data_IF_095484872777
#
_entry.id   IF_095484872777
#
_cell.length_a   1.000
_cell.length_b   1.000
_cell.length_c   1.000
_cell.angle_alpha   90.00
_cell.angle_beta   90.00
_cell.angle_gamma   90.00
#
_symmetry.space_group_name_H-M   'P 1'
#
loop_
_entity.id
_entity.type
_entity.pdbx_description
1 polymer ?
#
# COMPACT_ATOMS: atom_id res chain seq x y z
N UNK A 1 1.86 -7.52 11.19
CA UNK A 1 0.25 -7.66 11.57
C UNK A 1 -0.02 -6.50 10.21
N UNK A 2 0.00 -5.21 9.85
CA UNK A 2 -0.65 -4.45 8.99
C UNK A 2 -1.00 -5.36 7.41
N UNK A 3 0.22 -6.21 7.14
CA UNK A 3 0.52 -7.63 6.15
C UNK A 3 -0.92 -8.87 5.80
N UNK A 4 -1.19 -9.09 7.40
CA UNK A 4 -2.25 -9.60 7.49
C UNK A 4 -3.32 -8.84 7.45
N UNK A 5 -3.71 -8.10 8.16
CA UNK A 5 -5.38 -7.24 8.22
C UNK A 5 -5.35 -6.85 6.42
N UNK A 6 -4.23 -6.20 5.35
CA UNK A 6 -4.87 -5.92 4.45
C UNK A 6 -4.55 -6.76 3.43
N UNK A 7 -4.07 -8.88 4.05
CA UNK A 7 -4.84 -9.71 2.98
C UNK A 7 -5.61 -10.16 3.54
N UNK A 8 -6.35 -9.90 4.70
CA UNK A 8 -7.98 -10.38 4.96
C UNK A 8 -9.10 -10.04 4.50
N UNK A 9 -8.70 -7.99 4.59
CA UNK A 9 -9.48 -7.18 3.65
C UNK A 9 -9.05 -7.52 2.41
N UNK A 10 -7.80 -7.41 1.90
CA UNK A 10 -7.80 -7.63 0.24
C UNK A 10 -8.88 -8.66 -0.49
N UNK A 11 -8.60 -10.15 0.65
CA UNK A 11 -9.08 -11.65 -0.22
C UNK A 11 -11.04 -11.37 0.56
N UNK A 12 -11.46 -10.87 1.17
CA UNK A 12 -12.71 -10.37 2.15
C UNK A 12 -13.37 -9.35 0.57
N UNK A 13 -12.41 -8.57 -0.06
CA UNK A 13 -12.98 -7.56 -0.95
C UNK A 13 -12.89 -8.18 -2.03
N UNK A 14 -12.06 -8.29 -2.92
CA UNK A 14 -12.32 -8.69 -3.94
C UNK A 14 -12.44 -10.38 -4.32
N UNK A 15 -12.82 -11.15 -3.59
CA UNK A 15 -12.94 -12.69 -3.89
C UNK A 15 -14.36 -12.72 -3.01
N UNK A 16 -14.65 -12.00 -1.72
CA UNK A 16 -16.12 -12.44 -0.79
C UNK A 16 -15.78 -13.44 -0.29
N UNK A 17 -14.19 -13.64 0.64
CA UNK A 17 -14.03 -14.78 1.47
C UNK A 17 -12.65 -14.24 2.54
N UNK A 18 -12.31 -13.73 3.37
CA UNK A 18 -11.56 -13.60 4.22
C UNK A 18 -10.58 -14.50 4.56
N UNK A 19 -9.01 -14.63 4.36
CA UNK A 19 -8.35 -15.68 5.17
C UNK A 19 -8.05 -15.74 6.17
N UNK A 20 -8.77 -15.00 6.87
CA UNK A 20 -8.19 -14.60 8.91
C UNK A 20 -6.82 -15.01 9.33
N UNK A 21 -5.74 -14.19 8.20
CA UNK A 21 -4.62 -14.68 8.49
C UNK A 21 -4.13 -13.51 9.91
N UNK A 22 -4.48 -13.05 10.26
CA UNK A 22 -4.14 -12.24 11.40
C UNK A 22 -4.73 -13.48 12.53
N UNK A 23 -5.79 -13.83 12.62
CA UNK A 23 -6.63 -14.47 13.64
C UNK A 23 -5.48 -16.15 13.93
N UNK A 24 -4.97 -16.43 12.79
CA UNK A 24 -4.13 -17.59 13.15
C UNK A 24 -2.87 -17.01 13.73
N UNK A 25 -2.57 -15.63 13.15
CA UNK A 25 -0.73 -15.39 13.66
C UNK A 25 -0.95 -15.35 15.33
N UNK A 26 -2.17 -15.19 15.80
CA UNK A 26 -2.47 -14.63 17.53
C UNK A 26 -2.87 -15.72 18.01
N UNK A 27 -2.94 -17.12 17.63
CA UNK A 27 -3.46 -18.20 17.83
C UNK A 27 -4.52 -18.27 18.61
N UNK A 28 -5.77 -17.08 18.16
CA UNK A 28 -7.31 -17.02 18.35
C UNK A 28 -7.45 -18.04 17.66
N UNK A 29 -8.85 -18.39 18.35
CA UNK A 29 -9.87 -19.41 17.61
C UNK A 29 -10.48 -18.85 16.76
N UNK A 30 -10.00 -19.72 15.55
CA UNK A 30 -11.06 -19.56 13.76
C UNK A 30 -12.25 -19.49 13.74
N UNK A 31 -13.29 -19.06 12.88
CA UNK A 31 -14.34 -19.74 12.77
C UNK A 31 -14.18 -21.16 12.63
N UNK A 32 -15.22 -21.58 13.06
CA UNK A 32 -15.33 -23.16 12.95
C UNK A 32 -14.77 -23.44 11.67
N UNK A 33 -13.80 -24.28 11.21
CA UNK A 33 -13.28 -24.66 10.01
C UNK A 33 -14.45 -25.29 8.73
N UNK A 34 -14.60 -24.47 8.11
CA UNK A 34 -16.23 -23.97 6.92
C UNK A 34 -15.61 -25.64 5.60
N UNK A 35 -14.98 -25.89 6.24
CA UNK A 35 -14.45 -27.11 5.22
C UNK A 35 -13.93 -26.58 3.90
N UNK A 36 -13.63 -24.99 3.81
CA UNK A 36 -13.47 -24.82 2.68
C UNK A 36 -11.78 -24.98 2.39
N UNK A 37 -10.94 -24.64 2.99
CA UNK A 37 -9.47 -24.42 2.63
C UNK A 37 -9.08 -24.47 3.89
N UNK A 38 -7.36 -24.91 3.78
CA UNK A 38 -6.43 -24.98 5.47
C UNK A 38 -6.04 -23.26 5.11
N UNK A 39 -6.42 -22.17 5.68
CA UNK A 39 -5.57 -21.34 5.65
C UNK A 39 -4.26 -20.98 6.09
N UNK A 40 -4.28 -21.98 7.41
CA UNK A 40 -3.42 -21.67 8.08
C UNK A 40 -2.09 -21.76 7.26
N UNK A 41 -1.07 -20.70 7.28
CA UNK A 41 0.41 -20.84 7.04
C UNK A 41 -0.05 -19.29 5.25
N UNK A 42 -1.16 -19.55 4.97
CA UNK A 42 -0.87 -19.08 3.77
C UNK A 42 -0.55 -17.29 3.46
N UNK A 43 -0.55 -16.68 4.79
CA UNK A 43 0.08 -15.54 4.53
C UNK A 43 2.14 -15.23 4.61
N UNK A 44 2.65 -16.41 5.54
CA UNK A 44 3.83 -16.90 5.19
C UNK A 44 4.50 -17.52 3.86
N UNK A 45 3.40 -18.34 3.21
CA UNK A 45 3.85 -18.72 2.06
C UNK A 45 3.80 -17.45 0.83
N UNK A 46 2.54 -16.64 1.28
CA UNK A 46 2.84 -15.28 0.25
C UNK A 46 4.08 -14.18 0.64
N UNK A 47 4.27 -13.92 1.89
CA UNK A 47 5.23 -13.32 2.04
C UNK A 47 6.25 -13.89 1.53
N UNK A 48 6.79 -14.95 2.05
CA UNK A 48 7.78 -16.18 1.34
C UNK A 48 7.88 -16.22 -0.41
N UNK A 49 6.63 -16.47 -0.92
CA UNK A 49 6.74 -16.66 -2.41
C UNK A 49 7.04 -14.55 -2.88
N UNK A 50 6.75 -14.12 -1.98
CA UNK A 50 7.07 -12.47 -2.45
C UNK A 50 8.43 -12.36 -2.55
N UNK A 51 9.28 -12.64 -1.49
CA UNK A 51 10.68 -12.49 -1.24
C UNK A 51 11.48 -13.27 -2.57
N UNK A 52 10.92 -14.51 -2.62
CA UNK A 52 11.67 -15.25 -3.82
C UNK A 52 11.25 -14.57 -5.40
N UNK A 53 10.13 -13.55 -6.11
CA UNK A 53 9.64 -12.45 -6.50
C UNK A 53 10.63 -11.84 -6.61
N UNK A 54 11.02 -11.21 -5.35
CA UNK A 54 11.70 -9.90 -5.44
C UNK A 54 13.69 -10.52 -5.78
N UNK A 55 13.92 -11.35 -5.24
CA UNK A 55 14.68 -11.80 -5.43
C UNK A 55 15.47 -11.99 -7.57
N UNK A 56 14.28 -12.75 -7.84
CA UNK A 56 13.90 -13.41 -9.23
C UNK A 56 14.19 -11.73 -9.89
N UNK A 57 13.23 -10.69 -9.26
CA UNK A 57 13.29 -9.42 -10.29
C UNK A 57 14.84 -8.39 -10.25
N UNK A 58 15.10 -8.85 -9.11
CA UNK A 58 16.76 -8.13 -8.85
C UNK A 58 17.81 -9.14 -9.95
N UNK A 59 17.54 -10.17 -10.55
CA UNK A 59 18.53 -10.85 -11.45
C UNK A 59 17.78 -10.14 -13.04
N UNK A 60 17.31 -9.64 -13.41
CA UNK A 60 16.46 -9.25 -14.28
C UNK A 60 16.54 -10.84 -15.23
N UNK A 61 17.02 -10.53 -17.03
CA UNK A 61 17.11 -11.79 -17.65
C UNK A 61 17.65 -12.87 -16.96
N UNK A 62 18.52 -12.92 -16.04
CA UNK A 62 18.83 -14.36 -15.07
C UNK A 62 18.23 -14.71 -13.92
N UNK A 63 16.44 -13.91 -13.71
CA UNK A 63 15.66 -14.51 -12.74
C UNK A 63 16.03 -16.07 -12.88
N UNK A 64 15.80 -16.84 -13.77
CA UNK A 64 15.66 -18.12 -13.70
C UNK A 64 16.73 -18.97 -12.65
N UNK A 65 17.78 -18.03 -12.28
CA UNK A 65 19.04 -19.02 -11.68
C UNK A 65 18.18 -18.52 -9.91
N UNK A 66 17.53 -17.98 -9.44
CA UNK A 66 16.84 -17.94 -8.40
C UNK A 66 15.41 -18.99 -8.36
N UNK A 67 15.54 -20.47 -8.51
CA UNK A 67 14.29 -21.34 -8.66
C UNK A 67 14.27 -22.42 -7.50
N UNK A 68 14.52 -21.85 -6.23
CA UNK A 68 14.61 -23.13 -4.68
C UNK A 68 13.64 -23.87 -4.93
N UNK A 69 13.58 -25.04 -4.08
CA UNK A 69 12.66 -25.42 -3.63
C UNK A 69 11.24 -25.23 -3.33
N UNK A 70 11.62 -24.60 -2.00
CA UNK A 70 10.91 -23.70 -0.96
C UNK A 70 10.01 -22.76 -1.49
N UNK A 71 10.80 -22.14 -2.84
CA UNK A 71 9.62 -20.90 -4.02
C UNK A 71 8.38 -21.83 -4.84
N UNK A 72 8.59 -23.27 -5.08
CA UNK A 72 7.92 -24.01 -6.06
C UNK A 72 7.27 -24.24 -4.83
N UNK A 73 6.94 -24.91 -3.51
CA UNK A 73 6.14 -24.77 -2.60
C UNK A 73 5.59 -24.06 -2.30
N UNK A 74 5.89 -22.64 -1.87
CA UNK A 74 5.12 -21.41 -1.56
C UNK A 74 4.40 -21.05 -2.80
N UNK A 75 4.57 -20.91 -4.11
CA UNK A 75 3.73 -20.47 -5.09
C UNK A 75 2.76 -21.58 -5.25
N UNK A 76 3.08 -22.87 -5.19
CA UNK A 76 2.10 -23.80 -5.41
C UNK A 76 0.99 -23.54 -4.12
N UNK A 77 1.33 -23.22 -3.29
CA UNK A 77 0.27 -22.93 -2.25
C UNK A 77 -0.77 -21.55 -2.36
N UNK A 78 0.30 -20.84 -3.06
CA UNK A 78 -0.68 -18.96 -2.88
C UNK A 78 -1.17 -19.63 -4.41
N UNK A 79 -1.01 -20.28 -5.58
CA UNK A 79 -1.82 -20.80 -6.68
C UNK A 79 -3.32 -21.36 -6.08
N UNK A 80 -2.92 -22.29 -5.26
CA UNK A 80 -3.57 -23.70 -4.89
C UNK A 80 -5.02 -22.33 -4.31
N UNK A 81 -4.57 -21.77 -3.46
CA UNK A 81 -5.67 -20.40 -3.09
C UNK A 81 -6.32 -19.51 -4.09
N UNK A 82 -5.48 -19.12 -5.00
CA UNK A 82 -6.14 -18.52 -5.99
C UNK A 82 -7.12 -18.86 -6.82
N UNK A 83 -7.18 -20.15 -7.26
CA UNK A 83 -7.60 -21.09 -7.97
C UNK A 83 -8.90 -21.44 -7.06
N UNK A 84 -9.05 -21.69 -5.72
CA UNK A 84 -9.92 -21.60 -4.95
C UNK A 84 -10.88 -20.46 -4.95
N UNK A 85 -10.06 -18.88 -4.79
CA UNK A 85 -11.09 -18.26 -4.87
C UNK A 85 -11.85 -17.51 -6.06
N UNK A 86 -11.28 -18.29 -7.61
CA UNK A 86 -11.81 -17.62 -8.67
C UNK A 86 -12.85 -19.19 -9.57
N UNK A 87 -12.63 -20.13 -8.54
CA UNK A 87 -13.30 -21.14 -9.36
C UNK A 87 -14.56 -21.43 -9.44
N UNK A 88 -15.45 -19.92 -8.80
CA UNK A 88 -16.90 -20.36 -9.20
C UNK A 88 -16.94 -18.77 -10.30
N UNK A 89 -16.40 -18.20 -10.34
CA UNK A 89 -15.96 -17.14 -11.53
C UNK A 89 -15.72 -18.07 -12.32
N UNK A 90 -14.46 -18.75 -12.48
CA UNK A 90 -14.36 -19.72 -13.66
C UNK A 90 -15.90 -20.79 -14.18
N UNK A 91 -16.34 -21.22 -13.39
CA UNK A 91 -17.57 -22.02 -13.64
C UNK A 91 -19.03 -21.23 -14.40
N UNK A 92 -19.26 -19.61 -13.95
CA UNK A 92 -20.06 -18.85 -13.79
C UNK A 92 -19.30 -17.96 -15.71
N UNK A 93 -18.43 -17.77 -15.40
CA UNK A 93 -17.96 -16.79 -16.65
C UNK A 93 -17.74 -17.53 -18.15
N UNK A 94 -17.37 -18.85 -17.93
CA UNK A 94 -17.58 -19.84 -18.98
C UNK A 94 -16.16 -19.48 -19.68
N UNK A 95 -14.87 -19.52 -18.56
CA UNK A 95 -13.97 -18.32 -19.17
C UNK A 95 -12.78 -19.68 -19.74
N UNK A 96 -12.28 -19.74 -20.82
CA UNK A 96 -11.35 -20.56 -21.33
C UNK A 96 -9.65 -20.76 -20.75
N UNK A 97 -9.50 -19.48 -20.08
CA UNK A 97 -7.92 -19.29 -19.22
C UNK A 97 -7.87 -19.66 -18.05
N UNK A 98 -8.07 -20.30 -17.12
CA UNK A 98 -8.18 -20.28 -15.81
C UNK A 98 -6.83 -19.68 -15.44
N UNK A 99 -5.37 -19.91 -16.12
CA UNK A 99 -4.22 -19.48 -15.96
C UNK A 99 -4.01 -17.99 -16.10
N UNK A 100 -4.99 -17.19 -16.65
CA UNK A 100 -4.66 -15.56 -16.92
C UNK A 100 -5.95 -15.07 -15.30
N UNK A 101 -6.76 -15.88 -15.28
CA UNK A 101 -8.05 -15.81 -14.01
C UNK A 101 -6.64 -15.40 -13.03
N UNK A 102 -5.89 -16.57 -12.68
CA UNK A 102 -5.47 -16.84 -11.35
C UNK A 102 -4.78 -15.76 -11.06
N UNK A 103 -3.57 -15.66 -12.43
CA UNK A 103 -2.61 -14.40 -12.63
C UNK A 103 -3.31 -12.91 -12.28
N UNK A 104 -4.36 -12.63 -12.79
CA UNK A 104 -4.78 -11.30 -12.55
C UNK A 104 -5.45 -11.17 -11.33
N UNK A 105 -5.93 -12.21 -10.71
CA UNK A 105 -6.17 -12.24 -9.28
C UNK A 105 -5.25 -12.16 -8.12
N UNK A 106 -4.34 -12.53 -8.40
CA UNK A 106 -2.58 -12.80 -7.66
C UNK A 106 -2.21 -11.18 -7.96
N UNK A 107 -1.89 -10.48 -8.94
CA UNK A 107 -1.65 -9.49 -9.43
C UNK A 107 -2.80 -8.21 -8.33
N UNK A 108 -4.00 -7.86 -8.71
CA UNK A 108 -4.69 -7.42 -7.75
C UNK A 108 -4.65 -7.65 -6.22
N UNK A 109 -4.53 -8.67 -6.13
CA UNK A 109 -4.37 -9.08 -4.40
C UNK A 109 -3.17 -8.50 -3.60
N UNK A 110 -1.71 -8.69 -4.55
CA UNK A 110 -0.62 -8.23 -4.15
C UNK A 110 -0.49 -6.76 -4.32
N UNK A 111 -1.26 -6.34 -5.14
CA UNK A 111 -1.60 -4.62 -5.35
C UNK A 111 -2.15 -4.31 -4.33
N UNK A 112 -3.32 -4.62 -3.58
CA UNK A 112 -4.08 -4.14 -2.66
C UNK A 112 -3.68 -4.25 -1.47
N UNK A 113 -2.92 -5.40 -1.39
CA UNK A 113 -2.28 -5.99 0.30
C UNK A 113 -1.15 -4.91 0.78
N UNK A 114 0.01 -5.28 -0.25
CA UNK A 114 1.16 -4.83 0.41
C UNK A 114 1.58 -3.40 0.07
N UNK A 115 1.08 -2.22 -0.46
CA UNK A 115 0.92 -0.89 -1.05
C UNK A 115 0.43 -0.02 0.31
N UNK A 116 -1.16 -0.94 0.30
CA UNK A 116 -1.65 -0.05 1.38
C UNK A 116 -1.13 -0.51 2.72
N UNK A 117 -0.91 -1.67 3.04
CA UNK A 117 -0.10 -2.10 4.07
C UNK A 117 1.11 -0.86 4.56
N UNK A 118 1.82 -0.49 3.76
CA UNK A 118 3.17 0.52 3.40
C UNK A 118 2.31 1.85 3.74
N UNK A 119 1.16 2.24 2.77
CA UNK A 119 0.68 3.68 3.43
C UNK A 119 0.23 3.68 5.21
N UNK A 120 -0.15 2.73 5.24
CA UNK A 120 -0.88 2.77 6.98
C UNK A 120 0.26 2.61 8.27
N UNK A 121 1.63 1.78 7.76
CA UNK A 121 2.72 1.87 8.47
C UNK A 121 3.36 3.11 8.49
N UNK A 122 4.09 3.89 7.09
CA UNK A 122 4.42 4.57 7.37
C UNK A 122 3.68 5.73 7.73
N UNK A 123 2.11 6.03 8.08
CA UNK A 123 1.18 6.96 8.30
C UNK A 123 1.29 6.68 10.25
N UNK A 124 0.65 5.22 10.48
CA UNK A 124 1.36 5.42 12.03
C UNK A 124 2.92 5.76 12.74
N UNK A 125 3.82 5.58 11.65
CA UNK A 125 5.25 6.11 12.48
C UNK A 125 4.97 7.24 12.53
N UNK A 126 5.01 7.83 11.37
CA UNK A 126 4.73 9.71 10.79
C UNK A 126 3.97 10.27 12.44
N UNK A 127 2.57 9.86 12.16
CA UNK A 127 1.67 10.13 13.41
C UNK A 127 2.16 10.07 15.32
N UNK A 128 3.53 8.74 15.12
CA UNK A 128 3.44 9.02 16.86
C UNK A 128 4.94 9.70 16.48
N UNK A 129 5.46 9.94 15.65
CA UNK A 129 6.32 10.71 15.61
C UNK A 129 5.96 12.32 15.55
N UNK A 130 4.91 12.65 15.78
CA UNK A 130 4.16 14.23 15.48
C UNK A 130 3.02 13.94 16.15
N UNK A 131 3.06 14.27 17.56
CA UNK A 131 1.79 14.13 18.22
C UNK A 131 1.15 15.09 17.97
N UNK A 132 1.14 16.83 17.83
CA UNK A 132 0.38 17.69 17.03
C UNK A 132 -0.49 17.32 16.17
N UNK A 133 0.10 16.71 15.12
CA UNK A 133 -1.04 16.01 13.92
C UNK A 133 -1.41 15.42 14.55
N UNK A 134 -1.56 13.99 15.39
CA UNK A 134 -2.02 13.03 15.56
C UNK A 134 -2.98 13.72 16.48
N UNK A 135 -2.90 14.53 16.68
CA UNK A 135 -4.17 15.55 17.98
C UNK A 135 -5.09 15.86 16.99
N UNK A 136 -4.71 16.56 15.95
CA UNK A 136 -5.41 17.32 14.95
C UNK A 136 -6.40 15.96 13.97
N UNK A 137 -5.44 15.46 13.77
CA UNK A 137 -5.95 14.34 13.44
C UNK A 137 -7.39 13.71 13.76
N UNK A 138 -7.27 13.66 14.99
CA UNK A 138 -7.99 12.59 15.78
C UNK A 138 -9.57 13.87 16.23
N UNK A 139 -9.16 14.81 16.27
CA UNK A 139 -10.08 16.10 16.40
C UNK A 139 -11.18 16.01 15.45
N UNK A 140 -10.44 16.21 13.93
CA UNK A 140 -11.00 16.29 12.72
C UNK A 140 -11.54 14.82 12.50
N UNK A 141 -11.66 13.93 12.74
CA UNK A 141 -11.88 12.40 12.65
C UNK A 141 -13.10 12.70 14.27
N UNK A 142 -13.13 12.93 15.65
CA UNK A 142 -13.93 13.00 15.79
C UNK A 142 -15.56 13.63 15.62
N UNK A 143 -14.72 14.71 15.14
CA UNK A 143 -15.74 15.94 14.38
C UNK A 143 -16.72 15.02 13.53
N UNK A 144 -16.29 14.89 12.28
CA UNK A 144 -16.92 14.12 11.17
C UNK A 144 -17.56 13.06 11.43
N UNK A 145 -16.89 12.49 12.04
CA UNK A 145 -17.39 10.54 12.08
C UNK A 145 -18.12 10.35 13.97
N UNK A 146 -17.82 11.37 15.19
CA UNK A 146 -18.17 10.56 16.27
C UNK A 146 -17.13 9.74 16.64
N UNK A 147 -17.55 9.44 18.28
CA UNK A 147 -16.62 8.23 18.82
C UNK A 147 -16.39 7.33 18.32
N UNK A 148 -15.76 6.27 18.93
CA UNK A 148 -15.06 4.79 18.71
C UNK A 148 -16.74 3.88 18.42
N UNK A 149 -17.49 4.37 19.35
CA UNK A 149 -18.91 3.54 19.06
C UNK A 149 -20.09 3.31 17.97
N UNK A 150 -19.33 4.65 17.51
CA UNK A 150 -20.27 5.01 16.32
C UNK A 150 -19.80 5.06 15.04
N UNK A 151 -20.22 4.08 14.62
CA UNK A 151 -19.76 3.77 13.02
C UNK A 151 -20.55 4.16 11.62
N UNK A 152 -21.55 4.73 11.82
CA UNK A 152 -22.83 4.78 10.91
C UNK A 152 -22.56 6.17 10.04
N UNK A 153 -21.70 7.15 10.56
CA UNK A 153 -21.18 8.18 9.76
C UNK A 153 -20.34 7.78 8.45
N UNK A 154 -19.63 6.21 9.00
CA UNK A 154 -17.85 5.75 8.43
C UNK A 154 -18.78 5.65 7.00
N UNK A 155 -18.40 5.80 5.96
CA UNK A 155 -19.17 5.55 4.70
C UNK A 155 -17.56 6.24 3.14
N UNK A 156 -17.89 5.38 2.41
CA UNK A 156 -17.06 5.89 1.03
C UNK A 156 -17.05 7.07 0.79
N UNK A 157 -18.30 7.93 0.87
CA UNK A 157 -18.55 9.19 0.90
C UNK A 157 -17.73 10.11 1.31
N UNK A 158 -18.24 9.42 3.05
CA UNK A 158 -17.79 10.72 4.47
C UNK A 158 -15.70 10.69 4.28
N UNK A 159 -15.72 9.88 4.40
CA UNK A 159 -14.19 9.21 4.02
C UNK A 159 -13.38 9.99 3.69
N UNK A 160 -13.55 10.49 2.20
CA UNK A 160 -13.54 11.12 0.80
C UNK A 160 -13.29 12.14 1.22
N UNK A 161 -14.31 13.05 1.85
CA UNK A 161 -14.64 14.09 2.48
C UNK A 161 -13.85 14.67 3.40
N UNK A 162 -13.53 14.12 4.27
CA UNK A 162 -12.58 14.05 5.67
C UNK A 162 -11.47 14.72 4.50
N UNK A 163 -11.02 15.96 4.77
CA UNK A 163 -10.56 16.62 3.96
C UNK A 163 -8.87 16.44 4.77
N UNK A 164 -8.64 17.10 6.18
CA UNK A 164 -7.23 16.95 7.03
C UNK A 164 -6.91 15.22 6.42
N UNK A 165 -7.83 14.13 7.22
CA UNK A 165 -7.72 13.14 6.68
C UNK A 165 -7.15 12.17 5.36
N UNK A 166 -7.18 13.02 4.64
CA UNK A 166 -6.83 13.11 3.19
C UNK A 166 -5.71 13.95 3.13
N UNK A 167 -5.39 15.00 3.45
CA UNK A 167 -4.09 15.76 3.54
C UNK A 167 -2.80 14.87 3.79
N UNK A 168 -3.64 14.27 5.40
CA UNK A 168 -2.53 13.39 5.82
C UNK A 168 -1.90 12.22 5.01
N UNK A 169 -3.01 11.32 4.64
CA UNK A 169 -2.48 10.24 3.54
C UNK A 169 -1.99 10.59 2.54
N UNK A 170 -2.13 11.65 1.84
CA UNK A 170 -1.39 12.69 0.94
C UNK A 170 0.02 12.55 0.92
N UNK A 171 0.29 13.89 2.01
CA UNK A 171 1.70 14.14 2.62
C UNK A 171 2.42 12.43 2.92
N UNK A 172 1.78 11.65 3.48
CA UNK A 172 2.83 9.96 3.82
C UNK A 172 2.91 9.40 1.89
N UNK A 173 1.86 9.97 1.41
CA UNK A 173 2.00 9.84 0.25
C UNK A 173 3.03 10.04 -0.54
N UNK A 174 3.59 11.58 -0.07
CA UNK A 174 4.13 11.94 -0.93
C UNK A 174 5.52 11.88 -0.54
N UNK A 175 6.34 11.74 1.02
CA UNK A 175 7.67 11.16 1.41
C UNK A 175 7.49 10.16 1.53
N UNK A 176 6.66 9.10 1.50
CA UNK A 176 6.79 7.75 1.21
C UNK A 176 6.00 7.14 0.30
N UNK A 177 6.36 7.14 -0.79
CA UNK A 177 5.03 6.45 -1.97
C UNK A 177 5.79 4.73 -1.93
N UNK A 178 4.81 4.07 -1.85
CA UNK A 178 4.75 2.71 -1.62
C UNK A 178 5.72 2.15 -3.25
N UNK A 179 5.77 2.24 -4.18
CA UNK A 179 6.17 2.36 -5.22
C UNK A 179 7.31 3.26 -5.24
N UNK A 180 8.45 3.36 -5.26
CA UNK A 180 9.49 4.65 -5.35
C UNK A 180 10.35 4.66 -6.25
N UNK A 181 9.96 3.48 -7.65
CA UNK A 181 10.73 3.56 -8.76
C UNK A 181 9.78 2.69 -9.97
N UNK A 182 9.70 3.51 -11.05
CA UNK A 182 8.98 2.94 -12.12
C UNK A 182 9.62 2.87 -13.50
N UNK A 183 9.03 2.28 -14.17
CA UNK A 183 9.73 2.29 -15.56
C UNK A 183 8.68 1.62 -16.97
N UNK A 184 9.19 2.59 -18.36
CA UNK A 184 8.34 2.05 -19.51
C UNK A 184 9.40 1.71 -20.70
N UNK A 185 9.65 0.63 -21.34
CA UNK A 185 10.53 0.02 -22.40
C UNK A 185 9.55 0.69 -23.18
N UNK A 186 10.41 1.47 -24.29
CA UNK A 186 9.82 1.81 -25.80
C UNK A 186 9.94 0.74 -26.79
N UNK A 187 8.63 0.43 -27.18
CA UNK A 187 8.09 -0.27 -28.03
C UNK A 187 9.34 -0.03 -29.71
N UNK A 188 8.94 1.18 -29.91
CA UNK A 188 9.52 1.70 -30.93
C UNK A 188 10.11 2.57 -30.69
N UNK A 189 11.06 2.67 -32.06
CA UNK A 189 11.87 4.70 -31.64
C UNK A 189 11.06 5.58 -31.38
N UNK A 190 11.56 6.51 -30.28
CA UNK A 190 10.56 7.78 -30.64
C UNK A 190 11.44 8.76 -29.20
N UNK A 191 10.63 9.64 -28.83
CA UNK A 191 11.65 10.85 -27.87
C UNK A 191 11.01 11.18 -26.93
N UNK A 192 11.44 11.57 -25.86
CA UNK A 192 10.92 12.46 -24.44
C UNK A 192 10.86 13.76 -25.02
N UNK A 193 10.09 14.57 -24.59
CA UNK A 193 10.16 16.23 -25.36
C UNK A 193 11.21 16.90 -24.43
N UNK A 194 11.25 16.60 -23.16
CA UNK A 194 12.65 17.17 -22.74
C UNK A 194 13.74 16.37 -22.14
N UNK A 195 14.71 16.63 -21.52
CA UNK A 195 15.60 15.97 -21.38
C UNK A 195 17.23 15.93 -21.99
N UNK A 196 17.19 16.53 -23.32
CA UNK A 196 18.41 16.81 -23.72
C UNK A 196 18.85 18.20 -23.74
N UNK A 197 20.24 18.42 -24.69
CA UNK A 197 21.03 19.94 -24.72
C UNK A 197 21.78 19.83 -23.61
N UNK A 198 22.56 21.27 -23.81
CA UNK A 198 22.86 21.84 -22.32
C UNK A 198 21.79 22.43 -21.15
N UNK A 199 20.63 22.54 -21.51
CA UNK A 199 19.26 23.35 -20.86
C UNK A 199 18.51 22.77 -20.42
N UNK A 200 18.89 21.09 -20.64
CA UNK A 200 17.42 20.13 -20.95
C UNK A 200 16.15 20.46 -21.17
N UNK A 201 16.14 21.46 -22.14
CA UNK A 201 14.95 22.09 -22.98
C UNK A 201 14.88 21.02 -24.36
N UNK A 202 15.62 20.10 -24.99
CA UNK A 202 15.80 19.40 -26.25
C UNK A 202 15.04 18.15 -25.82
N UNK A 203 14.49 17.89 -26.94
CA UNK A 203 13.99 16.25 -26.95
C UNK A 203 15.20 15.24 -26.77
N UNK A 204 14.91 13.83 -26.14
CA UNK A 204 15.97 13.28 -26.05
C UNK A 204 15.39 11.74 -26.90
N UNK A 205 16.39 11.29 -27.73
CA UNK A 205 16.00 10.18 -28.57
C UNK A 205 15.91 8.87 -27.39
N UNK A 206 14.96 8.00 -27.80
CA UNK A 206 14.65 6.83 -26.90
C UNK A 206 14.52 5.64 -28.07
N UNK A 207 15.35 4.51 -27.83
CA UNK A 207 15.23 3.93 -28.93
C UNK A 207 14.46 2.58 -28.36
N UNK A 208 13.91 2.21 -30.03
CA UNK A 208 13.10 0.89 -29.47
C UNK A 208 13.75 -0.46 -28.51
N UNK A 209 13.36 -0.89 -27.18
CA UNK A 209 14.24 -1.47 -26.37
C UNK A 209 14.71 -1.07 -25.37
N UNK A 210 14.94 0.45 -25.17
CA UNK A 210 15.47 1.50 -24.31
C UNK A 210 14.76 1.43 -23.33
N UNK A 211 14.96 1.11 -21.52
CA UNK A 211 14.12 1.25 -20.68
C UNK A 211 14.25 2.76 -20.13
N UNK A 212 13.28 3.23 -19.99
CA UNK A 212 13.25 5.06 -19.49
C UNK A 212 12.35 4.72 -17.78
N UNK A 213 13.51 5.04 -17.09
CA UNK A 213 13.04 4.68 -15.56
C UNK A 213 13.04 6.32 -14.51
N UNK A 214 11.80 6.40 -14.17
CA UNK A 214 11.97 7.39 -13.43
C UNK A 214 11.60 7.48 -11.68
N UNK A 215 12.48 8.32 -10.59
CA UNK A 215 11.96 7.48 -9.76
C UNK A 215 11.12 8.64 -8.80
N UNK A 216 10.28 8.37 -8.55
CA UNK A 216 8.98 9.14 -7.98
C UNK A 216 8.80 9.62 -6.42
N UNK A 217 10.18 8.50 -5.16
CA UNK A 217 10.37 9.10 -4.20
C UNK A 217 11.46 10.23 -4.56
N UNK A 218 12.06 10.28 -5.50
CA UNK A 218 13.31 11.44 -5.67
C UNK A 218 12.55 12.68 -6.07
N UNK A 219 11.54 12.74 -7.18
CA UNK A 219 10.67 13.52 -7.76
C UNK A 219 9.68 14.42 -6.78
N UNK A 220 9.01 13.41 -5.69
CA UNK A 220 8.25 13.75 -4.83
C UNK A 220 8.84 14.44 -3.49
N UNK A 221 10.68 14.61 -3.74
CA UNK A 221 11.09 15.40 -2.40
C UNK A 221 11.98 15.98 -2.43
N UNK A 222 11.85 16.58 -4.21
CA UNK A 222 12.85 17.75 -4.76
C UNK A 222 12.14 19.11 -4.44
N UNK A 223 13.12 19.60 -4.01
CA UNK A 223 12.96 21.38 -3.08
C UNK A 223 12.13 22.20 -4.65
N UNK A 224 12.66 21.94 -6.04
CA UNK A 224 11.90 22.58 -7.14
C UNK A 224 11.13 22.88 -7.15
N UNK A 225 10.07 21.52 -6.91
CA UNK A 225 8.65 20.96 -6.50
C UNK A 225 8.02 21.40 -5.59
N UNK A 226 8.55 21.07 -4.24
CA UNK A 226 8.32 20.84 -2.86
C UNK A 226 8.50 21.67 -1.99
N UNK A 227 9.31 22.76 -2.42
CA UNK A 227 9.83 23.95 -1.39
C UNK A 227 11.27 23.42 -0.51
N UNK A 228 11.64 23.95 0.53
CA UNK A 228 12.43 23.93 0.94
C UNK A 228 12.37 23.12 2.51
N UNK A 229 11.03 22.61 2.59
CA UNK A 229 10.48 21.66 3.62
C UNK A 229 10.20 20.63 3.13
N UNK A 230 10.44 20.11 1.43
CA UNK A 230 9.99 19.09 1.12
C UNK A 230 10.12 17.77 1.93
N UNK A 231 10.66 17.50 2.73
CA UNK A 231 11.22 16.52 3.67
C UNK A 231 10.76 16.24 5.07
N UNK A 232 9.82 17.58 5.59
CA UNK A 232 9.01 17.32 6.44
C UNK A 232 7.60 17.45 6.22
N UNK A 233 6.80 16.57 7.14
CA UNK A 233 5.51 15.70 7.47
C UNK A 233 4.86 17.16 7.57
N UNK A 234 4.02 17.89 6.99
CA UNK A 234 2.89 19.08 6.93
C UNK A 234 2.00 18.76 6.27
N UNK A 235 0.52 17.88 6.59
CA UNK A 235 -0.39 17.75 5.87
C UNK A 235 -0.91 18.92 5.37
N UNK A 236 -0.38 20.35 6.46
CA UNK A 236 -1.69 21.58 5.68
C UNK A 236 -1.25 21.98 4.63
N UNK A 237 0.25 21.68 4.01
CA UNK A 237 0.58 22.02 2.82
C UNK A 237 -0.47 21.58 1.57
N UNK A 238 -1.27 20.69 2.03
CA UNK A 238 -2.03 20.28 0.94
C UNK A 238 -3.46 21.66 0.92
N UNK A 239 -3.55 21.90 2.00
CA UNK A 239 -4.80 23.00 1.83
C UNK A 239 -4.37 23.96 0.64
N UNK A 240 -3.43 24.15 0.38
CA UNK A 240 -2.85 25.28 -0.72
C UNK A 240 -1.99 24.68 -1.51
N UNK A 241 -1.84 23.75 -2.00
CA UNK A 241 -1.12 22.93 -2.70
C UNK A 241 -1.68 23.26 -4.09
N UNK A 242 -1.35 23.15 -5.62
CA UNK A 242 -1.10 23.38 -6.81
C UNK A 242 -0.53 22.17 -7.64
N UNK A 243 -1.29 21.86 -8.56
CA UNK A 243 -0.80 20.76 -9.45
C UNK A 243 0.31 21.04 -10.05
N UNK A 244 1.49 20.69 -9.64
CA UNK A 244 2.80 20.61 -10.17
C UNK A 244 3.42 19.63 -11.22
N UNK A 245 2.77 18.34 -11.21
CA UNK A 245 3.16 17.33 -11.93
C UNK A 245 3.78 16.27 -11.54
N UNK A 246 4.42 16.47 -9.87
CA UNK A 246 5.34 15.52 -9.21
C UNK A 246 4.71 15.05 -8.00
N UNK A 247 3.83 15.39 -7.79
CA UNK A 247 3.14 14.17 -7.07
C UNK A 247 2.44 12.49 -7.70
N UNK A 248 2.81 11.95 -7.77
CA UNK A 248 3.14 10.98 -8.78
C UNK A 248 2.50 9.36 -7.66
N UNK A 249 2.18 9.10 -6.64
CA UNK A 249 2.01 8.15 -5.87
C UNK A 249 1.56 6.95 -6.21
N UNK A 250 -0.13 7.40 -6.90
CA UNK A 250 -0.73 6.36 -8.34
C UNK A 250 -0.45 6.30 -9.90
N UNK A 251 0.98 7.28 -10.02
CA UNK A 251 1.35 7.29 -11.47
C UNK A 251 0.34 8.08 -11.69
N UNK A 252 0.11 8.67 -13.25
CA UNK A 252 -0.68 9.10 -14.66
C UNK A 252 -0.87 8.67 -15.66
N UNK A 253 -2.00 9.30 -16.78
CA UNK A 253 -2.06 8.82 -17.87
C UNK A 253 -2.86 7.43 -17.86
N UNK A 254 -3.00 6.56 -19.21
CA UNK A 254 -3.84 5.57 -19.05
C UNK A 254 -3.25 4.62 -18.41
N UNK A 255 -2.15 4.61 -17.76
CA UNK A 255 -1.37 3.41 -16.61
C UNK A 255 -1.56 3.96 -15.38
N UNK A 256 -2.67 5.11 -14.98
CA UNK A 256 -2.96 5.27 -13.86
C UNK A 256 -3.08 4.13 -12.46
N UNK A 257 -3.02 4.15 -11.55
CA UNK A 257 -3.54 2.92 -10.23
C UNK A 257 -4.79 2.85 -10.32
N UNK A 258 -5.34 1.75 -10.70
CA UNK A 258 -6.55 1.39 -10.77
C UNK A 258 -7.35 1.06 -9.39
N UNK A 259 -6.39 0.87 -8.51
CA UNK A 259 -6.62 0.47 -7.19
C UNK A 259 -6.84 1.77 -5.72
N UNK A 260 -6.16 2.89 -6.71
CA UNK A 260 -6.56 3.99 -6.08
C UNK A 260 -7.86 4.53 -4.88
N UNK A 261 -8.61 4.32 -5.28
CA UNK A 261 -9.69 4.84 -4.78
C UNK A 261 -9.59 3.98 -3.06
N UNK A 262 -9.74 2.52 -3.56
CA UNK A 262 -9.41 1.37 -3.01
C UNK A 262 -8.49 1.38 -1.33
N UNK A 263 -7.41 1.48 -2.21
CA UNK A 263 -5.95 1.58 -1.26
C UNK A 263 -6.65 3.28 -0.05
N UNK A 264 -6.74 4.29 -0.73
CA UNK A 264 -7.46 5.20 0.31
C UNK A 264 -8.11 5.29 1.21
N UNK A 265 -9.49 4.49 0.49
CA UNK A 265 -10.68 4.27 1.66
C UNK A 265 -10.14 3.19 2.43
N UNK A 266 -9.29 1.72 2.31
CA UNK A 266 -9.23 1.20 3.47
C UNK A 266 -8.13 1.86 5.09
N UNK A 267 -6.77 2.73 4.13
CA UNK A 267 -6.02 3.36 5.19
C UNK A 267 -6.58 4.62 5.22
N UNK A 268 -7.40 5.23 5.15
CA UNK A 268 -8.21 6.27 5.71
C UNK A 268 -9.51 5.67 6.58
N UNK A 269 -10.36 4.62 6.64
CA UNK A 269 -11.35 3.74 7.51
C UNK A 269 -10.28 2.89 9.10
N UNK A 270 -8.84 2.99 8.43
CA UNK A 270 -8.41 2.23 9.32
C UNK A 270 -7.81 3.11 10.17
N UNK A 271 -6.96 4.48 9.48
CA UNK A 271 -6.61 5.86 10.12
C UNK A 271 -7.64 6.36 11.26
N UNK A 272 -8.85 6.40 10.64
CA UNK A 272 -10.21 7.05 11.45
C UNK A 272 -10.44 5.54 12.90
N UNK A 273 -10.77 4.67 12.25
CA UNK A 273 -10.67 3.92 13.82
C UNK A 273 -9.13 3.71 14.31
N UNK A 274 -8.50 4.31 14.19
CA UNK A 274 -7.31 3.94 14.98
C UNK A 274 -7.17 5.35 15.91
N UNK A 275 -7.13 6.49 15.76
CA UNK A 275 -7.17 7.04 15.92
C UNK A 275 -8.49 7.80 16.78
N UNK A 276 -9.72 7.18 16.59
CA UNK A 276 -10.92 7.22 17.63
C UNK A 276 -10.57 6.62 18.72
N UNK A 277 -10.09 4.83 18.61
CA UNK A 277 -10.08 4.42 19.75
C UNK A 277 -9.02 4.51 20.22
N UNK A 278 -7.45 5.26 20.12
CA UNK A 278 -6.66 5.73 20.75
C UNK A 278 -6.11 6.86 20.47
N UNK A 279 -6.04 8.01 21.82
CA UNK A 279 -6.47 9.18 21.60
C UNK A 279 -4.72 9.65 22.29
N UNK A 280 -3.69 8.18 21.95
CA UNK A 280 -2.20 9.15 22.24
C UNK A 280 -1.79 7.60 21.30
N UNK A 281 -0.50 7.96 20.46
CA UNK A 281 0.78 6.99 19.69
C UNK A 281 1.85 7.48 19.87
N UNK A 282 3.32 6.69 20.52
CA UNK A 282 3.75 7.27 20.85
C UNK A 282 5.17 5.72 20.53
N UNK A 283 6.09 5.97 20.09
CA UNK A 283 6.84 5.35 19.49
C UNK A 283 7.86 5.21 20.56
N UNK A 284 8.40 3.58 20.81
CA UNK A 284 8.54 3.20 21.69
C UNK A 284 10.40 3.97 22.31
N UNK A 285 10.93 4.14 20.80
CA UNK A 285 12.09 4.43 20.87
C UNK A 285 11.84 5.95 20.22
N UNK A 286 11.72 7.52 20.59
CA UNK A 286 11.54 8.24 20.36
C UNK A 286 12.56 8.71 18.73
N UNK A 287 13.72 8.58 19.01
CA UNK A 287 15.32 8.98 17.93
C UNK A 287 15.38 7.81 16.80
N UNK A 288 14.37 6.72 16.80
CA UNK A 288 14.54 5.43 15.67
C UNK A 288 13.89 5.90 14.42
N UNK A 289 14.81 5.84 13.30
CA UNK A 289 14.69 6.07 11.87
C UNK A 289 13.84 4.98 11.30
N UNK A 290 12.56 4.44 10.91
CA UNK A 290 12.90 3.29 10.60
C UNK A 290 13.46 2.78 9.17
N UNK A 291 13.96 1.26 9.36
CA UNK A 291 14.76 1.17 7.68
C UNK A 291 13.61 0.35 6.81
N UNK A 292 14.17 0.84 5.54
CA UNK A 292 13.31 0.40 4.84
C UNK A 292 13.32 -0.62 3.86
N UNK A 293 11.73 -1.47 4.16
CA UNK A 293 11.92 -2.73 3.98
C UNK A 293 11.44 -2.89 2.48
N UNK A 294 12.80 -2.83 1.56
CA UNK A 294 13.26 -2.52 -0.03
C UNK A 294 12.23 -3.85 -0.30
N UNK A 295 11.30 -3.73 -0.72
CA UNK A 295 10.48 -5.35 -1.55
C UNK A 295 10.03 -4.90 -3.33
N UNK A 296 9.33 -5.16 -3.52
CA UNK A 296 8.46 -4.90 -4.85
C UNK A 296 7.64 -3.28 -4.13
N UNK A 297 7.52 -3.64 -2.65
CA UNK A 297 6.98 -1.99 -2.41
C UNK A 297 8.15 -2.00 -1.23
N UNK A 298 8.50 -0.32 -1.11
CA UNK A 298 8.49 0.07 -0.32
C UNK A 298 7.92 0.37 1.27
N UNK A 299 8.45 -0.34 2.44
CA UNK A 299 7.26 -0.14 3.68
C UNK A 299 8.95 0.08 4.93
N UNK A 300 7.87 0.82 5.85
CA UNK A 300 9.04 0.80 6.95
C UNK A 300 9.35 -0.44 7.48
N UNK A 301 9.94 -1.06 8.51
CA UNK A 301 10.53 -2.02 9.29
C UNK A 301 11.20 -1.35 10.63
N UNK A 302 11.09 -2.55 11.46
CA UNK A 302 11.69 -2.31 12.98
C UNK A 302 11.63 -1.42 14.05
N UNK A 303 10.13 -0.86 14.08
CA UNK A 303 9.66 0.13 14.76
C UNK A 303 8.37 -0.58 15.21
N UNK A 304 8.04 -0.45 16.77
CA UNK A 304 6.89 -0.48 18.05
C UNK A 304 6.84 0.69 18.17
N UNK A 305 5.30 0.82 18.60
CA UNK A 305 4.44 1.72 18.98
C UNK A 305 3.54 1.66 19.74
N UNK A 306 3.75 2.33 21.29
CA UNK A 306 2.33 1.96 22.25
C UNK A 306 1.35 3.24 21.81
N UNK A 307 -0.08 2.24 21.68
CA UNK A 307 -1.03 3.27 21.77
C UNK A 307 -1.39 3.26 23.44
N UNK A 308 -2.22 4.83 23.84
CA UNK A 308 -3.02 4.41 24.72
C UNK A 308 -4.70 4.43 24.26
N UNK A 309 -5.21 3.96 24.67
CA UNK A 309 -6.70 3.85 24.64
C UNK A 309 -7.31 4.91 25.12
N UNK A 310 -8.22 5.46 24.09
CA UNK A 310 -8.95 6.46 25.13
C UNK A 310 -10.09 6.16 26.03
N UNK A 311 -10.01 6.70 26.90
CA UNK A 311 -11.51 6.54 28.48
C UNK A 311 -12.13 6.27 27.59
N UNK A 312 -13.21 5.27 27.79
CA UNK A 312 -14.28 5.23 27.49
C UNK A 312 -15.46 5.81 28.13
N UNK A 313 -16.61 6.38 28.00
CA UNK A 313 -17.03 7.63 28.97
C UNK A 313 -18.07 7.07 29.79
N UNK A 314 -17.27 6.52 30.91
CA UNK A 314 -17.73 6.28 32.35
C UNK A 314 -16.76 6.38 33.26
N UNK A 315 -17.26 7.86 33.58
CA UNK A 315 -16.69 8.63 34.77
C UNK A 315 -16.94 9.86 34.54
#
# INVERSE_FOLDING_TARGET
>A
MLLRFTLDLATEFFFGTTVHSQRYSSQAPGPDNDGMFPWKGLGEDFDAATKHVQNRFRLLKFYWLHNPKSFRENIKQVHRFADFCIRDAIQRANQRNPIEMRSQSLNILFAGRDTTASLVSWSFWLLAKHPSIYNELRGHVLKHFGPYEETNRITFATLKSCEYLQYVMKEVLQLYPPTPINSRTAIRDTTLPLGGGPDGKSPIVVRKGQTVIYYIHITQSLNDFWGPDADTFDPSRWAHYKYNGAYLPFNAGPRICLGQQFALTQAGYILTRMVQKFDQAKLADPDMVPTHKLGATDAPSDYMIYFHQAPTGDN
#
